data_IF_660032164139
#
_entry.id   IF_660032164139
#
_cell.length_a   1.000
_cell.length_b   1.000
_cell.length_c   1.000
_cell.angle_alpha   90.00
_cell.angle_beta   90.00
_cell.angle_gamma   90.00
#
_symmetry.space_group_name_H-M   'P 1'
#
loop_
_entity.id
_entity.type
_entity.pdbx_description
1 polymer ?
#
# COMPACT_ATOMS: atom_id res chain seq x y z
N UNK A 1 -8.96 -27.03 -0.65
CA UNK A 1 -9.12 -26.41 0.57
C UNK A 1 -8.43 -25.51 0.52
N UNK A 2 -8.74 -24.14 0.19
CA UNK A 2 -7.76 -22.83 -0.43
C UNK A 2 -7.11 -22.65 1.29
N UNK A 3 -6.09 -22.52 1.47
CA UNK A 3 -5.48 -22.59 2.63
C UNK A 3 -5.62 -20.94 3.23
N UNK A 4 -6.04 -20.97 4.45
CA UNK A 4 -7.00 -20.10 5.30
C UNK A 4 -5.23 -18.98 5.41
N UNK A 5 -5.40 -18.07 4.80
CA UNK A 5 -4.18 -17.18 5.45
C UNK A 5 -3.96 -16.78 7.03
N UNK A 6 -2.68 -17.34 7.30
CA UNK A 6 -2.40 -16.85 8.81
C UNK A 6 -0.83 -16.73 8.82
N UNK A 7 -0.73 -15.34 9.22
CA UNK A 7 0.32 -14.55 9.12
C UNK A 7 1.63 -15.11 9.81
N UNK A 8 1.24 -15.69 11.57
CA UNK A 8 1.97 -16.33 12.32
C UNK A 8 2.63 -17.31 11.87
N UNK A 9 1.80 -18.32 10.65
CA UNK A 9 2.13 -19.75 10.38
C UNK A 9 2.94 -19.41 9.11
N UNK A 10 2.80 -18.11 8.43
CA UNK A 10 3.49 -18.00 6.95
C UNK A 10 4.86 -17.35 7.12
N UNK A 11 4.85 -16.66 8.02
CA UNK A 11 5.78 -15.61 8.31
C UNK A 11 7.12 -15.96 9.90
N UNK A 12 6.38 -17.38 10.11
CA UNK A 12 7.15 -17.90 11.57
C UNK A 12 7.50 -16.40 12.77
N UNK A 13 6.75 -15.67 12.73
CA UNK A 13 6.63 -14.91 13.72
C UNK A 13 5.23 -15.43 14.81
N UNK A 14 5.47 -15.19 16.02
CA UNK A 14 4.80 -15.76 17.54
C UNK A 14 4.33 -14.92 18.56
N UNK A 15 4.07 -13.45 18.13
CA UNK A 15 3.70 -12.39 19.23
C UNK A 15 3.00 -12.83 20.16
N UNK A 16 2.51 -13.66 20.10
CA UNK A 16 1.14 -14.46 21.50
C UNK A 16 1.98 -15.09 22.13
N UNK A 17 3.16 -15.78 21.71
CA UNK A 17 3.90 -16.50 22.87
C UNK A 17 4.54 -16.09 23.96
N UNK A 18 4.70 -16.81 24.98
CA UNK A 18 5.21 -16.26 25.81
C UNK A 18 6.92 -15.56 25.85
N UNK A 19 7.85 -16.08 24.77
CA UNK A 19 8.62 -15.15 24.47
C UNK A 19 9.02 -15.00 22.86
N UNK A 20 9.13 -13.80 22.43
CA UNK A 20 9.44 -13.54 21.25
C UNK A 20 11.04 -13.26 20.82
N UNK A 21 11.37 -14.16 20.44
CA UNK A 21 12.86 -13.75 20.01
C UNK A 21 13.24 -13.19 18.62
N UNK A 22 14.10 -11.99 18.18
CA UNK A 22 14.67 -11.34 17.00
C UNK A 22 14.98 -12.02 16.06
N UNK A 23 14.11 -11.57 15.12
CA UNK A 23 13.58 -12.37 13.68
C UNK A 23 15.21 -12.45 12.71
N UNK A 24 16.24 -11.13 13.41
CA UNK A 24 17.51 -10.57 12.78
C UNK A 24 18.76 -11.86 13.11
N UNK A 25 19.44 -11.32 12.00
CA UNK A 25 20.64 -12.69 11.91
C UNK A 25 22.09 -12.11 12.48
N UNK A 26 22.24 -12.75 13.36
CA UNK A 26 23.79 -12.16 13.93
C UNK A 26 24.71 -12.66 13.32
N UNK A 27 26.15 -12.16 13.21
CA UNK A 27 27.23 -12.94 12.49
C UNK A 27 27.73 -13.67 13.26
N UNK A 28 27.60 -15.11 13.43
CA UNK A 28 28.24 -16.04 13.81
C UNK A 28 30.26 -15.77 14.02
N UNK A 29 30.56 -17.11 14.75
CA UNK A 29 32.00 -17.16 15.23
C UNK A 29 32.61 -17.85 14.04
N UNK A 30 32.03 -18.83 13.40
CA UNK A 30 32.29 -18.82 11.76
C UNK A 30 32.75 -18.46 10.60
N UNK A 31 33.52 -17.59 10.07
CA UNK A 31 33.67 -16.78 8.48
C UNK A 31 32.45 -17.71 7.91
N UNK A 32 31.37 -16.67 7.63
CA UNK A 32 30.23 -16.62 6.47
C UNK A 32 29.25 -17.53 7.00
N UNK A 33 29.25 -17.77 8.57
CA UNK A 33 27.85 -18.19 9.15
C UNK A 33 26.90 -17.73 9.96
N UNK A 34 25.39 -17.26 9.36
CA UNK A 34 24.63 -16.07 10.32
C UNK A 34 24.00 -17.03 11.19
N UNK A 35 23.88 -16.98 12.52
CA UNK A 35 22.56 -17.29 13.09
C UNK A 35 21.75 -16.47 13.88
N UNK A 36 20.67 -16.73 14.19
CA UNK A 36 19.42 -16.66 14.84
C UNK A 36 19.78 -15.64 15.72
N UNK A 37 19.47 -14.21 15.67
CA UNK A 37 19.35 -13.90 17.05
C UNK A 37 18.38 -14.38 18.44
N UNK A 38 19.32 -14.57 19.92
CA UNK A 38 18.69 -14.67 20.32
C UNK A 38 17.69 -14.16 21.27
N UNK A 39 17.90 -12.73 21.28
CA UNK A 39 17.48 -11.32 22.41
C UNK A 39 15.94 -11.40 22.37
N UNK A 40 15.61 -11.48 23.20
CA UNK A 40 14.04 -11.18 23.56
C UNK A 40 13.94 -10.09 22.88
N UNK A 41 12.37 -9.61 22.49
CA UNK A 41 11.87 -8.60 22.19
C UNK A 41 10.74 -7.69 23.34
N UNK A 42 10.92 -6.22 22.99
CA UNK A 42 9.95 -6.02 24.38
C UNK A 42 8.90 -6.16 24.35
N UNK A 43 8.03 -5.82 25.48
CA UNK A 43 6.68 -6.08 26.03
C UNK A 43 5.71 -5.25 24.92
N UNK A 44 6.26 -4.19 25.09
CA UNK A 44 5.95 -3.21 24.07
C UNK A 44 5.85 -3.54 22.59
N UNK A 45 6.84 -4.05 21.80
CA UNK A 45 6.82 -3.76 20.49
C UNK A 45 5.88 -5.66 20.15
N UNK A 46 6.27 -6.05 20.78
CA UNK A 46 5.45 -7.98 21.12
C UNK A 46 3.92 -7.31 20.70
N UNK A 47 3.08 -6.00 21.76
CA UNK A 47 1.94 -5.94 21.51
C UNK A 47 1.53 -5.31 20.53
N UNK A 48 2.77 -4.20 19.92
CA UNK A 48 2.59 -3.93 18.46
C UNK A 48 2.57 -4.57 17.58
N UNK A 49 3.74 -6.00 17.52
CA UNK A 49 3.31 -6.92 16.05
C UNK A 49 1.96 -8.03 16.88
N UNK A 50 1.17 -8.25 17.56
CA UNK A 50 0.18 -8.95 17.51
C UNK A 50 -1.21 -8.10 16.52
N UNK A 51 -1.44 -6.78 17.06
CA UNK A 51 -1.69 -5.50 16.57
C UNK A 51 -1.59 -5.78 14.76
N UNK A 52 0.05 -6.01 14.41
CA UNK A 52 -0.19 -5.56 12.89
C UNK A 52 -0.55 -7.25 12.20
N UNK A 53 -0.34 -8.28 13.15
CA UNK A 53 -0.68 -9.36 12.66
C UNK A 53 -2.32 -9.28 12.68
N UNK A 54 -3.02 -8.99 13.89
CA UNK A 54 -4.13 -9.11 13.57
C UNK A 54 -4.89 -8.42 11.90
N UNK A 55 -4.01 -7.17 12.19
CA UNK A 55 -4.28 -6.12 10.52
C UNK A 55 -4.36 -7.57 9.73
N UNK A 56 -3.05 -7.95 9.37
CA UNK A 56 -2.60 -8.81 8.23
C UNK A 56 -3.13 -9.99 8.23
N UNK A 57 -3.73 -10.59 9.46
CA UNK A 57 -4.86 -11.67 9.11
C UNK A 57 -6.24 -11.17 8.78
N UNK A 58 -6.75 -9.73 8.25
CA UNK A 58 -7.97 -9.24 8.00
C UNK A 58 -7.61 -9.49 6.51
N UNK A 59 -6.82 -9.08 5.88
CA UNK A 59 -6.36 -8.63 4.40
C UNK A 59 -6.40 -10.22 3.59
N UNK A 60 -7.07 -9.96 2.49
CA UNK A 60 -7.09 -10.76 1.58
C UNK A 60 -5.71 -10.85 0.34
N UNK A 61 -4.56 -11.02 1.30
CA UNK A 61 -3.36 -11.42 0.61
C UNK A 61 -3.18 -11.78 -0.54
N UNK A 62 -4.68 -12.76 -0.85
CA UNK A 62 -4.01 -13.43 -2.88
C UNK A 62 -5.03 -12.70 -3.54
N UNK A 63 -5.96 -12.01 -3.09
CA UNK A 63 -6.47 -11.04 -4.21
C UNK A 63 -5.74 -9.70 -4.40
N UNK A 64 -5.29 -9.33 -3.27
CA UNK A 64 -4.48 -7.82 -2.69
C UNK A 64 -2.84 -7.99 -3.50
N UNK A 65 -2.22 -9.13 -3.64
CA UNK A 65 -0.80 -9.22 -3.55
C UNK A 65 -0.06 -8.89 -3.00
N UNK A 66 1.65 -8.99 -2.74
CA UNK A 66 2.45 -8.65 -1.77
C UNK A 66 3.19 -7.12 -2.66
N UNK A 67 3.04 -6.44 -3.58
CA UNK A 67 2.89 -5.16 -3.55
C UNK A 67 2.27 -4.36 -3.23
N UNK A 68 1.15 -4.31 -3.21
CA UNK A 68 0.39 -3.37 -2.76
C UNK A 68 0.48 -2.56 -1.45
N UNK A 69 0.69 -1.36 -1.17
CA UNK A 69 1.18 -0.58 -0.24
C UNK A 69 0.46 -0.82 0.51
N UNK A 70 -0.09 -1.44 1.40
CA UNK A 70 -0.99 -1.81 2.61
C UNK A 70 -0.10 -2.73 3.01
N UNK A 71 0.16 -4.01 2.47
CA UNK A 71 0.65 -5.24 2.80
C UNK A 71 2.48 -5.24 3.11
N UNK A 72 2.90 -4.18 1.97
CA UNK A 72 4.23 -3.96 2.03
C UNK A 72 4.43 -3.16 3.45
N UNK A 73 3.71 -2.46 3.83
CA UNK A 73 3.77 -0.96 4.89
C UNK A 73 3.73 -2.06 6.46
N UNK A 74 2.36 -2.64 6.40
CA UNK A 74 2.51 -3.55 7.77
C UNK A 74 3.86 -4.68 7.62
N UNK A 75 4.11 -5.11 6.83
CA UNK A 75 5.68 -5.99 6.81
C UNK A 75 6.57 -5.39 7.27
N UNK A 76 6.88 -4.17 6.54
CA UNK A 76 7.65 -3.36 7.54
C UNK A 76 7.77 -2.90 9.08
N UNK A 77 6.47 -2.51 9.39
CA UNK A 77 6.08 -2.43 10.25
C UNK A 77 6.47 -3.47 11.18
N UNK A 78 5.68 -4.92 10.88
CA UNK A 78 6.31 -5.91 11.82
C UNK A 78 7.32 -6.25 12.11
N UNK A 79 8.37 -5.84 10.72
CA UNK A 79 9.85 -6.17 10.64
C UNK A 79 10.65 -5.32 11.89
N UNK A 80 10.00 -4.24 12.22
CA UNK A 80 10.42 -3.11 13.07
C UNK A 80 10.29 -3.80 14.19
N UNK A 81 8.85 -3.89 14.62
CA UNK A 81 8.65 -4.50 16.02
C UNK A 81 9.47 -6.17 16.23
N UNK A 82 9.77 -7.21 15.61
CA UNK A 82 10.52 -7.97 15.56
C UNK A 82 12.03 -8.09 15.70
N UNK A 83 12.78 -6.96 15.25
CA UNK A 83 14.15 -6.81 15.58
C UNK A 83 14.36 -6.20 16.68
N UNK A 84 15.05 -6.49 17.06
CA UNK A 84 15.68 -5.94 18.51
C UNK A 84 16.45 -5.22 18.63
N UNK A 85 16.05 -3.69 19.20
CA UNK A 85 16.74 -2.09 19.32
C UNK A 85 17.96 -2.05 19.45
N UNK A 86 18.90 -3.00 20.22
CA UNK A 86 19.96 -3.06 20.25
C UNK A 86 20.67 -2.97 19.45
N UNK A 87 20.82 -3.65 18.15
CA UNK A 87 21.65 -4.43 17.49
C UNK A 87 21.19 -3.98 15.68
N UNK A 88 20.29 -4.56 15.80
CA UNK A 88 19.43 -5.27 14.16
C UNK A 88 18.36 -4.20 13.99
N UNK A 89 17.53 -3.47 14.85
CA UNK A 89 16.46 -2.29 14.45
C UNK A 89 17.10 -0.86 14.44
N UNK A 90 18.96 -1.21 14.21
CA UNK A 90 19.01 0.38 13.62
C UNK A 90 20.07 0.30 12.29
N UNK A 91 20.23 -1.28 12.08
CA UNK A 91 20.82 -1.28 11.03
C UNK A 91 20.02 -1.33 9.52
N UNK A 92 19.68 -0.83 8.50
CA UNK A 92 18.27 -0.52 7.95
C UNK A 92 18.92 -1.76 6.60
N UNK A 93 19.49 -2.36 6.62
CA UNK A 93 20.15 -3.74 5.45
C UNK A 93 19.42 -4.78 6.65
N UNK A 94 19.66 -5.21 7.51
CA UNK A 94 19.04 -6.00 8.22
C UNK A 94 17.20 -5.85 8.84
N UNK A 95 16.44 -4.69 8.34
CA UNK A 95 15.57 -4.01 8.01
C UNK A 95 14.90 -4.74 6.69
N UNK A 96 15.97 -4.20 5.76
CA UNK A 96 15.37 -4.35 4.04
C UNK A 96 15.26 -6.45 3.93
N UNK A 97 16.29 -6.58 4.58
CA UNK A 97 16.72 -7.99 4.07
C UNK A 97 15.55 -8.65 4.92
N UNK A 98 15.25 -8.40 6.15
CA UNK A 98 13.95 -9.23 6.81
C UNK A 98 12.75 -9.16 6.32
N UNK A 99 12.14 -8.24 5.72
CA UNK A 99 10.94 -7.19 5.17
C UNK A 99 10.61 -8.51 3.31
N UNK A 100 12.52 -8.29 2.79
CA UNK A 100 12.36 -8.64 1.82
C UNK A 100 11.82 -10.55 1.74
N UNK A 101 12.57 -11.44 2.86
CA UNK A 101 12.38 -12.43 3.54
C UNK A 101 10.84 -12.65 4.01
N UNK A 102 10.17 -11.43 4.44
CA UNK A 102 8.77 -11.41 4.74
C UNK A 102 7.88 -11.74 3.14
N UNK A 103 8.41 -10.76 2.60
CA UNK A 103 7.64 -10.46 1.01
C UNK A 103 7.55 -11.75 0.21
N UNK A 104 8.97 -12.14 0.38
CA UNK A 104 9.03 -13.86 -0.23
C UNK A 104 7.98 -14.53 0.02
N UNK A 105 8.14 -15.00 1.47
CA UNK A 105 7.26 -16.00 2.69
C UNK A 105 5.48 -15.72 1.59
N UNK A 106 4.97 -14.22 1.76
CA UNK A 106 3.71 -14.38 1.32
C UNK A 106 3.80 -14.46 0.23
N UNK A 107 4.75 -14.37 -1.39
CA UNK A 107 4.73 -14.54 -2.48
C UNK A 107 4.42 -15.85 -2.79
N UNK A 108 5.32 -16.92 -1.96
CA UNK A 108 5.11 -18.25 -1.96
C UNK A 108 3.55 -18.97 -1.26
N UNK A 109 3.37 -17.72 -0.30
CA UNK A 109 1.92 -18.55 -0.18
C UNK A 109 0.96 -18.10 -1.13
N UNK A 110 1.11 -17.08 -1.71
CA UNK A 110 -0.03 -16.52 -2.76
C UNK A 110 0.66 -17.66 -4.26
N UNK A 111 1.47 -17.99 -4.56
CA UNK A 111 1.59 -18.78 -5.41
C UNK A 111 0.71 -20.75 -5.06
N UNK A 112 1.47 -20.66 -4.14
CA UNK A 112 0.47 -21.85 -3.92
C UNK A 112 -0.81 -22.10 -3.79
N UNK A 113 -1.38 -21.07 -3.59
CA UNK A 113 -2.84 -21.13 -3.30
C UNK A 113 -3.51 -20.69 -4.60
N UNK A 114 -2.50 -20.22 -5.32
CA UNK A 114 -3.06 -19.57 -6.87
C UNK A 114 -3.21 -21.10 -7.58
N UNK A 115 -1.87 -21.90 -7.48
CA UNK A 115 -1.66 -23.06 -8.01
C UNK A 115 -2.90 -24.31 -7.40
N UNK A 116 -3.31 -24.44 -6.57
CA UNK A 116 -4.63 -24.74 -5.78
C UNK A 116 -5.90 -24.52 -6.38
N UNK A 117 -5.85 -23.37 -6.60
CA UNK A 117 -7.33 -22.55 -7.16
C UNK A 117 -7.54 -22.71 -8.45
N UNK A 118 -6.53 -22.85 -9.52
CA UNK A 118 -6.34 -23.06 -10.66
C UNK A 118 -6.62 -24.24 -10.94
N UNK A 119 -6.30 -25.53 -10.15
CA UNK A 119 -6.51 -26.89 -10.24
C UNK A 119 -8.18 -26.93 -9.78
N UNK A 120 -8.34 -25.98 -8.83
CA UNK A 120 -10.01 -26.41 -8.38
C UNK A 120 -11.24 -25.57 -9.53
N UNK A 121 -10.21 -24.55 -10.43
CA UNK A 121 -11.55 -24.65 -11.51
C UNK A 121 -11.21 -25.37 -12.75
N UNK A 122 -10.31 -26.13 -13.10
CA UNK A 122 -9.97 -27.38 -14.09
C UNK A 122 -10.88 -28.54 -13.46
N UNK A 123 -11.43 -28.79 -12.29
CA UNK A 123 -11.60 -30.04 -11.60
C UNK A 123 -13.12 -29.57 -12.37
N UNK A 124 -14.25 -28.00 -12.13
CA UNK A 124 -15.16 -27.93 -12.02
C UNK A 124 -15.91 -27.68 -13.65
N UNK A 125 -14.63 -27.71 -14.45
CA UNK A 125 -15.26 -27.84 -16.07
C UNK A 125 -16.12 -28.90 -15.45
N UNK A 126 -17.42 -29.41 -16.21
CA UNK A 126 -18.40 -29.55 -16.52
C UNK A 126 -18.07 -30.98 -16.91
N UNK A 127 -17.47 -32.50 -16.35
CA UNK A 127 -17.42 -33.66 -17.54
C UNK A 127 -18.46 -33.88 -18.34
N UNK A 128 -18.39 -33.44 -19.29
CA UNK A 128 -19.25 -33.54 -20.52
C UNK A 128 -19.44 -35.05 -20.32
N UNK A 129 -20.67 -35.61 -19.49
CA UNK A 129 -20.81 -36.75 -19.17
C UNK A 129 -21.39 -37.24 -20.41
N UNK A 130 -20.83 -38.13 -21.27
CA UNK A 130 -21.23 -38.54 -22.79
C UNK A 130 -22.33 -39.55 -22.12
N UNK A 131 -23.74 -39.14 -22.38
CA UNK A 131 -25.45 -39.64 -22.29
C UNK A 131 -24.50 -41.15 -23.17
N UNK A 132 -25.21 -42.44 -22.04
CA UNK A 132 -24.92 -43.22 -22.54
C UNK A 132 -26.58 -43.58 -22.67
N UNK A 133 -27.18 -43.23 -23.48
CA UNK A 133 -28.79 -43.32 -23.51
C UNK A 133 -29.13 -44.57 -23.12
N UNK A 134 -29.94 -43.85 -21.72
CA UNK A 134 -31.20 -44.36 -21.54
C UNK A 134 -32.40 -44.07 -21.67
N UNK A 135 -32.94 -45.04 -22.16
CA UNK A 135 -34.45 -44.37 -22.42
C UNK A 135 -35.26 -44.68 -21.10
N UNK A 136 -35.72 -43.30 -20.73
CA UNK A 136 -37.02 -43.13 -19.95
C UNK A 136 -37.94 -42.07 -20.35
N UNK A 137 -38.97 -42.69 -20.91
CA UNK A 137 -40.39 -42.51 -21.04
C UNK A 137 -40.41 -41.15 -19.85
N UNK A 138 -40.87 -40.10 -20.48
CA UNK A 138 -41.58 -38.75 -19.53
C UNK A 138 -42.74 -38.20 -20.43
N UNK A 139 -43.95 -38.63 -20.03
CA UNK A 139 -45.31 -37.81 -20.37
C UNK A 139 -45.08 -36.48 -19.89
N UNK A 140 -46.10 -35.63 -20.49
CA UNK A 140 -46.64 -34.84 -20.05
C UNK A 140 -46.48 -32.89 -20.76
N UNK A 141 -47.05 -32.13 -21.35
CA UNK A 141 -47.71 -30.79 -21.74
C UNK A 141 -46.77 -29.71 -22.17
N UNK A 142 -47.00 -28.79 -22.82
CA UNK A 142 -48.64 -29.15 -23.57
C UNK A 142 -48.47 -28.35 -25.37
N UNK A 143 -49.34 -28.91 -25.77
CA UNK A 143 -49.46 -28.22 -27.36
C UNK A 143 -50.14 -26.88 -27.17
N UNK A 144 -48.80 -26.34 -27.98
CA UNK A 144 -49.12 -24.71 -28.49
C UNK A 144 -49.55 -25.20 -30.33
N UNK A 145 -50.79 -24.55 -30.46
CA UNK A 145 -51.41 -24.90 -31.94
C UNK A 145 -50.54 -23.75 -33.15
N UNK A 146 -50.53 -24.14 -33.84
CA UNK A 146 -50.22 -23.78 -35.44
C UNK A 146 -51.61 -23.30 -36.52
N UNK A 147 -52.55 -22.04 -36.41
CA UNK A 147 -53.21 -22.01 -37.23
C UNK A 147 -52.54 -22.76 -39.10
N UNK A 148 -54.00 -22.79 -39.58
CA UNK A 148 -54.32 -23.22 -41.11
C UNK A 148 -54.00 -21.84 -42.01
N UNK A 149 -53.29 -22.22 -42.97
CA UNK A 149 -53.26 -21.61 -44.29
C UNK A 149 -53.31 -22.90 -45.25
N UNK A 150 -55.00 -23.12 -45.71
CA UNK A 150 -55.21 -23.11 -46.72
C UNK A 150 -54.69 -22.90 -47.92
N UNK A 151 -54.08 -23.31 -48.64
CA UNK A 151 -53.68 -23.42 -50.29
C UNK A 151 -53.59 -24.58 -51.77
N UNK A 152 -54.99 -25.20 -51.62
CA UNK A 152 -55.34 -25.94 -52.66
C UNK A 152 -54.18 -26.51 -53.76
N UNK A 153 -53.90 -27.96 -53.68
CA UNK A 153 -53.47 -28.83 -54.95
C UNK A 153 -54.00 -30.24 -54.49
N UNK A 154 -55.49 -29.98 -55.30
CA UNK A 154 -55.64 -31.54 -55.26
C UNK A 154 -55.30 -32.49 -56.33
N UNK A 155 -54.87 -33.58 -56.08
CA UNK A 155 -54.67 -34.86 -56.75
C UNK A 155 -55.93 -35.67 -57.98
N UNK A 156 -56.09 -35.53 -58.65
CA UNK A 156 -56.80 -36.04 -59.85
C UNK A 156 -57.39 -37.43 -59.14
N UNK A 157 -58.21 -37.93 -59.18
CA UNK A 157 -58.46 -39.71 -58.85
C UNK A 157 -58.62 -40.24 -60.51
N UNK A 158 -58.05 -41.20 -60.32
CA UNK A 158 -58.24 -41.93 -61.85
C UNK A 158 -59.41 -42.08 -61.54
N UNK A 159 -60.67 -41.83 -62.78
CA UNK A 159 -62.43 -42.16 -62.76
C UNK A 159 -61.83 -43.83 -63.09
N UNK A 160 -62.75 -44.25 -62.50
CA UNK A 160 -63.07 -46.03 -62.92
C UNK A 160 -63.75 -45.74 -63.87
N UNK A 161 -63.71 -45.92 -65.61
CA UNK A 161 -64.56 -46.08 -66.29
C UNK A 161 -64.79 -47.55 -66.21
N UNK A 162 -65.93 -48.40 -65.28
CA UNK A 162 -66.49 -49.28 -66.20
C UNK A 162 -67.19 -48.69 -67.53
N UNK A 163 -66.76 -49.26 -68.34
CA UNK A 163 -67.41 -49.71 -69.82
C UNK A 163 -67.82 -51.08 -69.79
N UNK A 164 -68.92 -51.13 -69.56
CA UNK A 164 -70.15 -51.89 -69.82
C UNK A 164 -70.07 -51.95 -71.19
N UNK A 165 -70.02 -53.07 -71.86
CA UNK A 165 -69.51 -53.41 -73.42
C UNK A 165 -70.34 -54.80 -73.58
N UNK A 166 -71.78 -54.77 -73.79
CA UNK A 166 -72.24 -55.94 -74.53
C UNK A 166 -71.95 -57.31 -75.14
N UNK A 167 -72.53 -58.36 -74.26
CA UNK A 167 -72.32 -60.00 -75.15
C UNK A 167 -73.38 -59.17 -76.74
N UNK A 168 -72.13 -60.34 -77.87
CA UNK A 168 -72.16 -59.79 -79.26
C UNK A 168 -73.62 -61.09 -79.38
N UNK A 169 -74.61 -60.95 -80.26
CA UNK A 169 -75.86 -61.72 -80.43
C UNK A 169 -75.42 -63.18 -81.24
N UNK A 170 -76.22 -64.18 -80.16
CA UNK A 170 -75.99 -65.68 -80.30
C UNK A 170 -76.80 -65.53 -81.70
N UNK A 171 -75.50 -66.20 -82.68
CA UNK A 171 -75.67 -66.59 -83.91
C UNK A 171 -76.27 -68.08 -83.93
N UNK A 172 -77.58 -68.75 -84.36
CA UNK A 172 -78.38 -69.83 -84.37
C UNK A 172 -77.39 -70.50 -84.84
N UNK A 173 -76.50 -71.27 -84.68
CA UNK A 173 -75.98 -72.45 -85.10
C UNK A 173 -76.79 -73.46 -85.68
N UNK A 174 -76.96 -73.68 -87.26
CA UNK A 174 -77.88 -74.68 -87.74
C UNK A 174 -76.58 -75.96 -87.52
N UNK A 175 -77.71 -77.20 -87.11
CA UNK A 175 -77.43 -78.39 -86.33
C UNK A 175 -76.95 -79.26 -87.82
N UNK A 176 -75.49 -79.29 -88.58
CA UNK A 176 -74.99 -80.07 -89.80
C UNK A 176 -74.84 -81.28 -88.69
N UNK A 177 -75.54 -82.19 -89.30
CA UNK A 177 -75.33 -83.68 -88.68
C UNK A 177 -74.07 -83.88 -89.32
N UNK A 178 -72.93 -84.30 -88.52
CA UNK A 178 -71.71 -85.30 -88.97
C UNK A 178 -72.01 -86.47 -89.85
N UNK A 179 -71.38 -86.35 -91.39
CA UNK A 179 -71.57 -87.70 -91.62
C UNK A 179 -70.85 -88.77 -90.88
N UNK A 180 -71.12 -90.09 -90.96
CA UNK A 180 -70.59 -91.01 -89.64
C UNK A 180 -69.46 -91.51 -90.45
N UNK A 181 -68.27 -91.59 -88.96
CA UNK A 181 -67.02 -91.76 -88.98
C UNK A 181 -67.04 -92.75 -89.70
N UNK A 182 -66.36 -92.61 -90.64
CA UNK A 182 -64.95 -93.73 -91.39
C UNK A 182 -64.04 -94.63 -90.64
N UNK A 183 -63.81 -96.17 -90.06
CA UNK A 183 -63.46 -96.32 -89.35
C UNK A 183 -61.85 -96.07 -88.83
N UNK A 184 -61.61 -95.15 -88.08
CA UNK A 184 -60.69 -94.72 -87.34
C UNK A 184 -59.88 -95.63 -86.74
N UNK A 185 -58.16 -95.65 -87.70
CA UNK A 185 -57.22 -96.22 -87.40
C UNK A 185 -57.12 -96.11 -85.69
N UNK A 186 -57.09 -96.66 -84.69
CA UNK A 186 -56.96 -96.56 -83.57
C UNK A 186 -55.37 -96.26 -83.13
N UNK A 187 -54.38 -96.62 -84.22
CA UNK A 187 -53.37 -96.67 -83.99
C UNK A 187 -52.65 -94.94 -84.34
N UNK A 188 -53.36 -94.92 -85.16
CA UNK A 188 -53.36 -93.10 -85.92
C UNK A 188 -54.00 -91.61 -84.87
N UNK A 189 -54.77 -92.41 -84.20
CA UNK A 189 -55.38 -91.72 -83.48
C UNK A 189 -55.05 -91.47 -82.00
N UNK A 190 -53.55 -92.46 -81.91
CA UNK A 190 -53.28 -93.11 -80.67
C UNK A 190 -51.75 -91.90 -81.04
N UNK A 191 -51.34 -91.79 -82.20
CA UNK A 191 -50.06 -91.43 -82.61
C UNK A 191 -50.53 -89.62 -82.54
N UNK A 192 -51.86 -89.17 -82.87
CA UNK A 192 -51.65 -88.00 -83.11
C UNK A 192 -51.56 -87.18 -81.62
N UNK A 193 -52.61 -88.17 -81.11
CA UNK A 193 -52.91 -87.78 -79.67
C UNK A 193 -51.16 -87.71 -78.59
N UNK A 194 -50.42 -88.66 -78.98
CA UNK A 194 -48.71 -88.24 -78.68
C UNK A 194 -48.07 -87.35 -79.06
N UNK A 195 -48.52 -87.20 -80.48
CA UNK A 195 -48.15 -85.76 -81.25
C UNK A 195 -48.80 -84.51 -80.22
N UNK A 196 -49.80 -84.06 -79.99
CA UNK A 196 -50.29 -83.21 -79.28
C UNK A 196 -49.94 -82.91 -77.76
N UNK A 197 -49.57 -84.07 -77.19
CA UNK A 197 -49.14 -84.13 -75.89
C UNK A 197 -47.62 -83.20 -76.31
N UNK A 198 -46.97 -83.68 -76.83
CA UNK A 198 -45.51 -83.21 -76.65
C UNK A 198 -45.42 -82.02 -77.46
N UNK A 199 -46.33 -81.41 -77.96
CA UNK A 199 -46.61 -80.12 -78.90
C UNK A 199 -47.01 -78.91 -77.55
N UNK A 200 -47.89 -79.64 -77.23
CA UNK A 200 -48.69 -78.86 -75.36
C UNK A 200 -47.23 -78.87 -74.76
N UNK A 201 -46.91 -79.71 -74.24
CA UNK A 201 -45.44 -79.62 -73.31
C UNK A 201 -44.03 -79.02 -73.95
N UNK A 202 -44.55 -78.46 -75.27
CA UNK A 202 -43.16 -77.81 -76.06
C UNK A 202 -43.99 -76.17 -75.59
N UNK A 203 -45.49 -76.11 -75.83
CA UNK A 203 -45.95 -74.79 -76.08
C UNK A 203 -46.19 -74.10 -74.47
N UNK A 204 -46.06 -75.49 -73.49
CA UNK A 204 -45.80 -74.72 -71.79
C UNK A 204 -44.18 -74.54 -71.57
N UNK A 205 -43.55 -75.20 -72.01
CA UNK A 205 -41.60 -75.00 -71.71
C UNK A 205 -41.86 -73.24 -72.22
N UNK A 206 -41.94 -73.37 -73.65
CA UNK A 206 -42.01 -71.99 -74.15
C UNK A 206 -42.90 -70.83 -73.44
N UNK A 207 -43.84 -71.13 -73.08
CA UNK A 207 -44.79 -70.27 -72.02
C UNK A 207 -44.12 -70.25 -70.92
N UNK A 208 -43.06 -70.89 -70.26
CA UNK A 208 -42.60 -70.99 -68.82
C UNK A 208 -41.53 -70.50 -69.13
N UNK A 209 -40.72 -70.26 -70.04
CA UNK A 209 -39.41 -69.69 -70.37
C UNK A 209 -39.70 -67.87 -70.94
N UNK A 210 -40.92 -67.66 -71.56
CA UNK A 210 -41.65 -66.20 -71.71
C UNK A 210 -42.05 -66.30 -70.13
N UNK A 211 -42.44 -66.67 -69.35
CA UNK A 211 -42.51 -66.00 -68.52
C UNK A 211 -41.46 -65.69 -67.32
N UNK A 212 -40.51 -66.76 -67.27
CA UNK A 212 -39.24 -66.76 -66.73
C UNK A 212 -38.53 -65.29 -67.57
N UNK A 213 -38.30 -65.51 -68.65
CA UNK A 213 -38.07 -64.35 -69.36
C UNK A 213 -38.45 -62.56 -68.73
N UNK A 214 -40.01 -62.25 -68.96
CA UNK A 214 -40.90 -61.17 -68.02
C UNK A 214 -40.08 -61.21 -66.96
N UNK A 215 -40.00 -62.38 -65.77
CA UNK A 215 -39.67 -61.82 -64.87
C UNK A 215 -38.27 -61.70 -64.38
N UNK A 216 -37.09 -62.06 -65.31
CA UNK A 216 -36.06 -61.54 -65.25
C UNK A 216 -36.26 -60.06 -65.68
N UNK A 217 -37.04 -59.53 -66.70
CA UNK A 217 -37.02 -58.06 -67.22
C UNK A 217 -37.48 -56.84 -66.00
N UNK A 218 -38.66 -57.45 -65.49
CA UNK A 218 -38.87 -56.70 -64.16
C UNK A 218 -38.18 -56.71 -63.08
N UNK A 219 -37.24 -57.50 -62.70
CA UNK A 219 -36.46 -57.72 -61.99
C UNK A 219 -35.29 -56.66 -62.23
N UNK A 220 -35.03 -57.09 -63.49
CA UNK A 220 -33.54 -55.85 -64.43
C UNK A 220 -34.12 -54.34 -64.02
N UNK A 221 -35.70 -53.90 -64.04
CA UNK A 221 -35.89 -52.93 -64.17
C UNK A 221 -35.74 -52.40 -62.92
N UNK A 222 -36.46 -53.32 -62.22
CA UNK A 222 -36.72 -52.75 -60.26
C UNK A 222 -35.02 -52.98 -60.12
N UNK A 223 -33.95 -53.24 -60.58
CA UNK A 223 -32.73 -52.90 -59.36
C UNK A 223 -32.10 -51.64 -60.59
N UNK A 224 -32.48 -51.63 -61.93
CA UNK A 224 -32.39 -50.33 -62.85
C UNK A 224 -32.90 -48.75 -61.84
N UNK A 225 -34.28 -48.69 -61.52
CA UNK A 225 -34.90 -48.04 -60.86
C UNK A 225 -34.47 -47.84 -59.32
N UNK A 226 -33.82 -48.94 -58.41
CA UNK A 226 -33.24 -48.96 -57.29
C UNK A 226 -31.74 -48.16 -57.62
N UNK A 227 -31.17 -48.28 -58.34
CA UNK A 227 -29.79 -47.70 -58.85
C UNK A 227 -30.20 -46.36 -59.11
N UNK A 228 -30.93 -46.10 -59.80
CA UNK A 228 -31.38 -44.81 -60.02
C UNK A 228 -32.00 -43.92 -58.72
N UNK A 229 -32.51 -44.28 -57.88
CA UNK A 229 -33.11 -43.54 -56.71
C UNK A 229 -31.77 -43.52 -55.56
N UNK A 230 -31.22 -44.70 -55.23
CA UNK A 230 -29.45 -44.32 -54.88
C UNK A 230 -28.40 -43.84 -55.57
N UNK A 231 -28.56 -42.90 -56.87
CA UNK A 231 -27.99 -42.18 -57.23
C UNK A 231 -28.50 -40.53 -56.85
N UNK A 232 -29.94 -40.25 -57.33
CA UNK A 232 -30.25 -39.10 -56.83
C UNK A 232 -30.09 -39.41 -55.27
N UNK A 233 -30.59 -40.02 -54.26
CA UNK A 233 -30.26 -39.97 -52.77
C UNK A 233 -28.49 -39.36 -52.75
N UNK A 234 -27.11 -40.51 -53.30
CA UNK A 234 -26.05 -39.43 -53.33
C UNK A 234 -26.33 -38.21 -53.67
N UNK A 235 -26.44 -37.36 -54.69
CA UNK A 235 -26.99 -36.10 -55.00
C UNK A 235 -27.01 -34.81 -54.51
N UNK A 236 -28.41 -36.05 -53.61
CA UNK A 236 -28.99 -35.14 -52.47
C UNK A 236 -28.10 -34.73 -51.27
N UNK A 237 -27.60 -36.10 -51.05
CA UNK A 237 -26.71 -35.59 -49.79
C UNK A 237 -24.88 -35.13 -49.94
N UNK A 238 -24.96 -34.92 -51.00
CA UNK A 238 -23.68 -34.34 -51.07
C UNK A 238 -24.39 -32.62 -51.20
N UNK A 239 -25.40 -32.25 -51.53
CA UNK A 239 -25.87 -30.73 -51.94
C UNK A 239 -26.17 -30.65 -50.35
N UNK A 240 -26.62 -31.80 -49.48
CA UNK A 240 -26.95 -31.36 -48.23
C UNK A 240 -25.46 -31.01 -47.49
N UNK A 241 -24.58 -31.88 -47.96
CA UNK A 241 -23.52 -31.83 -47.23
C UNK A 241 -22.70 -30.39 -47.45
N UNK A 242 -22.46 -30.31 -48.81
CA UNK A 242 -21.77 -28.60 -49.28
C UNK A 242 -22.67 -27.73 -48.79
N UNK A 243 -24.28 -27.76 -48.49
CA UNK A 243 -24.68 -26.12 -48.05
C UNK A 243 -24.58 -26.60 -46.43
N UNK A 244 -24.02 -27.53 -45.77
CA UNK A 244 -23.66 -27.62 -44.37
C UNK A 244 -21.72 -26.76 -44.26
N UNK A 245 -21.08 -27.41 -45.04
CA UNK A 245 -20.00 -26.40 -45.00
C UNK A 245 -20.12 -25.33 -45.36
N UNK A 246 -20.61 -24.97 -45.94
CA UNK A 246 -20.96 -23.11 -46.80
C UNK A 246 -21.79 -22.72 -45.33
N UNK A 247 -22.60 -23.13 -44.58
CA UNK A 247 -23.43 -22.54 -43.54
C UNK A 247 -21.73 -22.84 -42.49
N UNK A 248 -20.88 -23.51 -42.40
CA UNK A 248 -20.12 -23.65 -41.22
C UNK A 248 -18.65 -22.94 -41.65
N UNK A 249 -18.88 -22.32 -42.54
CA UNK A 249 -17.50 -21.86 -43.23
C UNK A 249 -18.10 -20.11 -42.67
N UNK A 250 -19.78 -19.75 -42.75
CA UNK A 250 -19.95 -18.75 -42.60
C UNK A 250 -20.14 -18.35 -41.57
N UNK A 251 -20.36 -19.26 -40.65
CA UNK A 251 -20.29 -19.02 -39.02
C UNK A 251 -18.68 -18.60 -38.50
N UNK A 252 -17.76 -19.16 -38.99
CA UNK A 252 -16.55 -19.10 -38.60
C UNK A 252 -15.89 -17.62 -38.93
N UNK A 253 -16.48 -17.60 -40.18
CA UNK A 253 -16.02 -15.59 -40.88
C UNK A 253 -16.71 -14.77 -39.57
N UNK A 254 -17.97 -15.34 -39.15
CA UNK A 254 -19.02 -14.27 -38.22
C UNK A 254 -18.12 -14.43 -37.14
N UNK A 255 -17.88 -15.36 -35.96
CA UNK A 255 -17.05 -15.44 -34.95
C UNK A 255 -16.10 -14.76 -35.32
N UNK A 256 -15.09 -15.01 -36.26
CA UNK A 256 -13.97 -14.64 -36.91
C UNK A 256 -13.74 -12.77 -36.92
N UNK A 257 -15.03 -12.29 -37.01
CA UNK A 257 -15.28 -10.35 -37.04
C UNK A 257 -15.66 -10.13 -36.48
N UNK A 258 -16.33 -10.99 -35.54
CA UNK A 258 -16.97 -10.53 -33.94
C UNK A 258 -15.21 -10.46 -33.44
N UNK A 259 -14.67 -11.14 -32.77
CA UNK A 259 -13.64 -11.38 -32.48
C UNK A 259 -12.63 -9.89 -32.47
N UNK A 260 -12.43 -9.55 -33.72
CA UNK A 260 -11.70 -9.05 -34.70
C UNK A 260 -12.41 -7.53 -33.99
N UNK A 261 -13.37 -7.18 -33.94
CA UNK A 261 -14.27 -6.30 -33.54
C UNK A 261 -14.35 -5.71 -32.24
N UNK A 262 -14.77 -7.15 -31.02
CA UNK A 262 -14.53 -6.90 -30.06
C UNK A 262 -12.75 -6.39 -29.70
N UNK A 263 -11.48 -7.55 -30.30
CA UNK A 263 -9.98 -6.83 -30.17
C UNK A 263 -9.99 -5.08 -30.36
N UNK A 264 -10.35 -5.07 -31.19
CA UNK A 264 -10.42 -3.39 -31.35
C UNK A 264 -11.17 -2.32 -30.56
N UNK A 265 -12.24 -2.42 -30.03
CA UNK A 265 -13.09 -1.73 -28.67
C UNK A 265 -12.49 -2.07 -27.74
N UNK A 266 -11.73 -3.45 -27.26
CA UNK A 266 -10.67 -3.29 -25.92
C UNK A 266 -9.33 -2.55 -26.07
N UNK A 267 -8.71 -2.56 -27.34
CA UNK A 267 -7.60 -2.19 -28.04
C UNK A 267 -7.72 -0.42 -27.72
N UNK A 268 -8.97 -0.26 -28.22
CA UNK A 268 -9.62 1.44 -28.09
C UNK A 268 -9.79 1.88 -26.82
N UNK A 269 -10.52 1.03 -26.18
CA UNK A 269 -10.34 1.28 -24.10
C UNK A 269 -9.28 1.44 -23.21
N UNK A 270 -8.07 -0.03 -23.87
CA UNK A 270 -7.05 0.76 -23.30
C UNK A 270 -6.08 1.62 -23.54
N UNK A 271 -6.42 2.16 -24.85
CA UNK A 271 -5.47 3.31 -25.49
C UNK A 271 -6.26 4.71 -24.85
N UNK A 272 -7.69 4.52 -24.41
CA UNK A 272 -8.40 5.58 -23.84
C UNK A 272 -7.48 5.70 -22.37
N UNK A 273 -7.66 4.81 -21.87
CA UNK A 273 -7.04 4.43 -20.31
C UNK A 273 -5.64 5.24 -19.88
N UNK A 274 -4.56 4.55 -21.19
CA UNK A 274 -3.54 5.09 -21.20
C UNK A 274 -3.52 6.86 -21.49
N UNK A 275 -4.57 6.98 -22.03
CA UNK A 275 -4.25 8.59 -22.29
C UNK A 275 -4.54 9.38 -20.89
N UNK A 276 -5.98 8.82 -20.24
CA UNK A 276 -6.21 8.95 -18.60
C UNK A 276 -5.00 9.08 -17.50
N UNK A 277 -4.51 8.17 -17.57
CA UNK A 277 -2.94 7.90 -16.63
C UNK A 277 -2.18 8.58 -17.17
N UNK A 278 -2.05 8.91 -18.46
CA UNK A 278 -1.41 10.20 -19.23
C UNK A 278 -1.31 11.80 -18.46
N UNK A 279 -2.69 11.72 -18.75
CA UNK A 279 -3.13 13.00 -18.13
C UNK A 279 -3.38 13.06 -16.68
N UNK A 280 -3.25 12.06 -15.95
CA UNK A 280 -3.46 12.29 -14.46
C UNK A 280 -2.13 12.56 -14.24
N UNK A 281 -1.22 11.91 -14.24
CA UNK A 281 0.45 12.20 -14.55
C UNK A 281 0.97 13.62 -14.67
N UNK A 282 0.43 14.13 -16.30
CA UNK A 282 1.00 15.42 -16.17
C UNK A 282 0.15 16.34 -15.04
N UNK A 283 -0.84 15.92 -14.49
CA UNK A 283 -1.70 17.28 -13.68
C UNK A 283 -0.79 17.13 -12.15
N UNK A 284 -0.44 15.68 -12.23
CA UNK A 284 -0.12 15.60 -10.70
C UNK A 284 1.73 16.15 -10.87
N UNK A 285 2.48 16.60 -11.73
CA UNK A 285 3.55 16.88 -11.90
C UNK A 285 3.59 18.56 -12.20
N UNK A 286 2.48 18.79 -12.51
CA UNK A 286 1.92 20.36 -13.09
C UNK A 286 1.80 20.94 -11.09
N UNK A 287 0.89 20.15 -10.50
CA UNK A 287 0.69 20.65 -8.99
C UNK A 287 2.08 20.47 -8.43
N UNK A 288 3.44 19.38 -8.46
CA UNK A 288 4.02 19.52 -7.37
C UNK A 288 5.33 20.69 -8.13
N UNK A 289 4.95 21.21 -9.34
CA UNK A 289 5.68 21.85 -9.86
C UNK A 289 5.50 23.22 -9.20
N UNK A 290 4.10 23.58 -9.04
CA UNK A 290 3.32 24.87 -8.58
C UNK A 290 3.42 24.68 -7.12
N UNK A 291 3.64 23.46 -5.99
CA UNK A 291 3.99 23.64 -4.83
C UNK A 291 5.21 23.99 -4.95
N UNK A 292 6.16 23.23 -5.63
CA UNK A 292 7.48 23.62 -5.71
C UNK A 292 8.21 25.33 -5.48
N UNK A 293 7.36 25.76 -6.74
CA UNK A 293 7.20 27.29 -6.61
C UNK A 293 6.82 28.02 -5.95
N UNK A 294 6.01 27.38 -5.06
CA UNK A 294 4.99 28.53 -3.97
C UNK A 294 6.18 28.15 -2.93
N UNK A 295 6.56 27.20 -2.58
CA UNK A 295 7.53 26.30 -1.27
C UNK A 295 9.05 27.47 -1.37
N UNK A 296 9.81 27.87 -2.78
CA UNK A 296 10.60 28.80 -2.95
C UNK A 296 10.41 29.76 -3.01
N UNK A 297 9.16 30.63 -3.19
CA UNK A 297 8.46 32.01 -2.65
C UNK A 297 8.52 32.05 -1.31
N UNK A 298 8.03 31.27 -0.66
CA UNK A 298 8.02 31.12 0.74
C UNK A 298 9.07 31.62 1.69
N UNK A 299 10.35 30.48 0.88
CA UNK A 299 11.42 30.46 1.14
C UNK A 299 12.15 31.64 1.23
N UNK A 300 11.85 32.61 -0.12
CA UNK A 300 12.75 34.04 -0.17
C UNK A 300 12.28 34.83 0.18
N UNK A 301 11.00 34.97 0.90
CA UNK A 301 10.13 35.85 1.80
C UNK A 301 10.57 35.94 3.04
N UNK A 302 10.75 34.63 3.58
CA UNK A 302 11.21 34.35 5.27
C UNK A 302 12.69 34.32 4.81
N UNK A 303 13.16 34.48 3.83
CA UNK A 303 14.74 35.38 4.13
C UNK A 303 14.88 36.66 3.90
N UNK A 304 13.94 37.53 3.37
CA UNK A 304 13.68 38.43 3.21
C UNK A 304 13.02 39.41 4.80
N UNK A 305 12.47 38.43 5.17
CA UNK A 305 12.16 38.77 6.54
C UNK A 305 12.95 38.86 7.46
N UNK A 306 13.81 37.51 7.31
CA UNK A 306 15.09 37.40 8.32
C UNK A 306 16.24 38.58 8.34
N UNK A 307 16.60 38.93 6.97
CA UNK A 307 17.31 40.28 6.77
C UNK A 307 16.92 41.48 7.39
N UNK A 308 15.70 41.40 7.68
CA UNK A 308 14.55 42.80 8.17
C UNK A 308 14.91 42.93 9.70
N UNK A 309 14.70 41.75 9.85
CA UNK A 309 14.79 41.15 11.60
C UNK A 309 16.64 41.24 11.94
N UNK A 310 17.61 40.93 11.35
CA UNK A 310 18.97 40.84 11.41
C UNK A 310 19.22 42.77 11.33
N UNK A 311 18.92 42.99 10.24
CA UNK A 311 19.09 44.79 10.25
C UNK A 311 18.56 45.76 11.92
N UNK A 312 17.21 45.45 11.95
CA UNK A 312 16.67 46.06 12.91
C UNK A 312 17.53 45.43 14.34
N UNK A 313 17.71 44.37 14.69
CA UNK A 313 18.72 44.35 15.53
C UNK A 313 19.91 44.98 15.83
N UNK A 314 20.40 44.58 14.25
CA UNK A 314 21.95 45.71 14.44
C UNK A 314 21.02 47.53 14.72
N UNK A 315 21.05 48.16 14.17
CA UNK A 315 19.99 49.43 14.45
C UNK A 315 20.10 49.40 16.42
N UNK A 316 19.16 48.47 16.97
CA UNK A 316 18.67 48.33 18.33
C UNK A 316 20.70 48.70 19.28
N UNK A 317 21.30 47.64 18.09
CA UNK A 317 22.34 47.55 19.36
C UNK A 317 23.50 48.94 18.70
N UNK A 318 23.66 48.96 17.58
CA UNK A 318 24.07 50.51 17.28
C UNK A 318 23.87 51.72 18.46
N UNK A 319 22.17 51.79 18.34
CA UNK A 319 21.59 52.71 19.66
C UNK A 319 22.02 52.61 20.82
N UNK A 320 21.42 51.27 21.69
CA UNK A 320 22.71 51.01 22.58
C UNK A 320 23.74 51.28 23.00
N UNK A 321 24.77 51.08 22.20
CA UNK A 321 26.57 51.47 22.08
C UNK A 321 26.68 53.09 22.27
N UNK A 322 25.53 53.60 21.23
CA UNK A 322 25.55 55.33 21.35
C UNK A 322 25.19 55.80 22.43
N UNK A 323 24.05 55.00 23.27
CA UNK A 323 23.71 55.34 24.77
C UNK A 323 24.44 55.02 25.96
N UNK A 324 25.32 54.16 25.45
CA UNK A 324 26.63 54.08 26.58
C UNK A 324 27.71 55.16 26.43
N UNK A 325 28.13 54.97 25.08
CA UNK A 325 29.62 56.11 24.97
C UNK A 325 28.47 57.63 25.47
N UNK A 326 27.88 57.93 25.25
CA UNK A 326 27.37 59.09 25.51
C UNK A 326 27.12 59.44 27.62
N UNK A 327 26.74 58.02 27.98
CA UNK A 327 26.47 58.20 29.29
C UNK A 327 28.43 57.97 29.58
N UNK A 328 28.94 57.38 29.16
CA UNK A 328 30.20 57.16 29.42
C UNK A 328 30.67 58.87 29.83
N UNK A 329 30.51 59.49 28.35
CA UNK A 329 30.69 60.80 28.37
C UNK A 329 30.27 61.58 29.16
N UNK A 330 28.60 61.58 29.52
CA UNK A 330 28.15 62.77 30.75
C UNK A 330 28.89 62.11 32.33
N UNK A 331 29.35 61.08 32.55
CA UNK A 331 29.64 60.30 33.70
C UNK A 331 31.15 60.62 33.93
N UNK A 332 32.07 61.15 32.90
CA UNK A 332 33.43 61.90 32.83
C UNK A 332 33.13 63.00 33.26
N UNK A 333 32.57 63.85 31.83
CA UNK A 333 32.07 65.56 32.43
C UNK A 333 31.62 65.56 33.61
N UNK A 334 30.66 64.58 34.63
CA UNK A 334 30.37 64.64 35.84
C UNK A 334 31.63 65.32 36.81
N UNK A 335 32.32 63.97 36.51
CA UNK A 335 33.50 63.43 37.67
C UNK A 335 34.58 65.01 37.11
N UNK A 336 35.03 65.30 36.19
CA UNK A 336 35.81 66.33 36.17
C UNK A 336 35.09 67.89 36.86
N UNK A 337 33.79 68.11 36.30
CA UNK A 337 32.77 69.20 37.15
C UNK A 337 32.98 69.00 39.08
N UNK A 338 32.95 67.83 39.60
CA UNK A 338 33.06 67.42 40.95
C UNK A 338 34.62 68.02 41.26
N UNK A 339 35.72 67.23 40.68
CA UNK A 339 37.11 67.48 40.46
C UNK A 339 37.06 69.45 40.94
N UNK A 340 37.03 69.98 39.73
CA UNK A 340 36.88 71.37 39.73
C UNK A 340 36.01 72.06 40.68
N UNK A 341 34.92 71.39 41.41
CA UNK A 341 34.44 71.85 42.47
C UNK A 341 35.28 71.68 43.84
N UNK A 342 35.42 70.69 44.34
CA UNK A 342 36.78 70.36 45.07
C UNK A 342 37.68 71.38 45.20
N UNK A 343 38.48 71.34 44.39
CA UNK A 343 39.19 72.13 43.82
C UNK A 343 39.36 73.30 44.50
N UNK A 344 38.17 74.01 43.87
CA UNK A 344 37.37 75.49 43.99
C UNK A 344 37.15 75.82 45.35
N UNK A 345 36.59 74.55 46.19
CA UNK A 345 36.24 74.18 47.37
C UNK A 345 37.87 74.62 48.37
N UNK A 346 38.41 73.86 47.98
CA UNK A 346 39.82 73.94 48.63
C UNK A 346 40.62 75.50 48.53
N UNK A 347 40.52 75.68 46.97
CA UNK A 347 41.30 77.11 47.04
C UNK A 347 40.33 78.17 47.84
N UNK A 348 39.33 78.22 48.17
CA UNK A 348 38.68 79.11 49.14
C UNK A 348 38.83 78.70 50.52
N UNK A 349 39.05 77.66 50.80
CA UNK A 349 39.59 77.10 52.24
C UNK A 349 40.86 78.24 52.74
N UNK A 350 42.08 77.15 51.67
CA UNK A 350 42.65 78.14 51.83
C UNK A 350 43.26 79.46 51.39
N UNK A 351 42.10 80.23 50.97
CA UNK A 351 41.95 81.68 51.17
C UNK A 351 41.79 82.45 52.19
N UNK A 352 40.51 81.53 52.58
CA UNK A 352 39.85 81.67 54.24
C UNK A 352 41.17 81.84 55.55
N UNK A 353 41.63 80.78 55.50
CA UNK A 353 42.69 80.33 56.23
C UNK A 353 44.03 81.55 56.52
N UNK A 354 44.38 81.90 55.04
CA UNK A 354 45.30 83.23 55.17
C UNK A 354 44.89 84.45 55.37
N UNK A 355 43.61 84.66 55.03
CA UNK A 355 43.11 86.06 55.48
C UNK A 355 42.94 85.86 57.43
N UNK A 356 42.42 85.03 58.03
CA UNK A 356 42.64 84.69 59.37
C UNK A 356 43.98 84.69 59.94
N UNK A 357 44.68 84.22 59.25
CA UNK A 357 45.89 84.11 59.43
C UNK A 357 46.67 86.10 59.56
N UNK A 358 46.27 86.10 58.48
CA UNK A 358 45.95 87.72 58.28
C UNK A 358 45.81 89.06 59.90
N UNK A 359 44.60 88.42 60.02
CA UNK A 359 43.79 88.99 61.21
C UNK A 359 43.98 88.49 61.99
N UNK A 360 44.79 87.41 62.54
CA UNK A 360 45.70 87.15 63.41
C UNK A 360 46.90 87.56 64.18
N UNK A 361 47.72 87.74 63.06
CA UNK A 361 48.89 88.56 63.07
C UNK A 361 48.39 90.19 63.40
N UNK A 362 47.96 91.02 62.61
CA UNK A 362 47.75 91.97 63.02
C UNK A 362 46.82 92.27 64.91
N UNK A 363 45.77 91.51 64.75
CA UNK A 363 45.42 91.15 66.07
C UNK A 363 46.92 90.82 67.53
N UNK A 364 47.70 90.03 67.17
CA UNK A 364 48.72 90.31 67.89
C UNK A 364 49.98 91.12 67.36
N UNK A 365 49.83 91.87 66.61
CA UNK A 365 50.36 93.24 66.42
C UNK A 365 49.86 94.28 67.28
N UNK A 366 48.92 94.54 67.32
CA UNK A 366 47.76 95.17 68.11
C UNK A 366 47.83 95.09 69.58
N UNK A 367 48.27 93.75 69.76
CA UNK A 367 48.32 92.92 71.35
C UNK A 367 49.41 92.69 72.04
N UNK A 368 50.45 94.07 71.37
CA UNK A 368 51.76 93.57 72.26
C UNK A 368 51.99 94.26 73.45
N UNK A 369 51.51 94.01 74.51
CA UNK A 369 52.18 93.78 75.92
C UNK A 369 53.37 92.54 76.18
N UNK A 370 54.36 92.51 76.96
CA UNK A 370 55.22 91.55 76.90
C UNK A 370 54.79 90.31 78.54
N UNK A 371 55.48 89.29 78.12
CA UNK A 371 56.06 88.21 78.95
C UNK A 371 54.92 87.06 78.08
N UNK A 372 55.36 85.42 78.42
CA UNK A 372 57.15 84.91 78.90
C UNK A 372 56.63 83.40 78.49
N UNK A 373 57.80 82.87 78.05
CA UNK A 373 58.15 81.62 78.69
C UNK A 373 57.13 79.97 78.43
N UNK A 374 57.91 79.20 77.47
CA UNK A 374 57.93 77.51 77.91
C UNK A 374 57.10 76.74 77.31
N UNK A 375 57.52 75.08 76.74
CA UNK A 375 56.83 74.13 76.07
C UNK A 375 56.79 73.11 77.06
N UNK A 376 55.35 72.33 76.29
CA UNK A 376 55.24 70.92 76.73
C UNK A 376 55.08 69.74 75.54
N UNK A 377 55.90 68.49 75.51
CA UNK A 377 55.79 67.92 74.44
C UNK A 377 54.31 67.04 74.85
N UNK A 378 53.79 66.15 73.76
CA UNK A 378 53.44 65.00 73.87
C UNK A 378 52.51 64.69 72.62
N UNK A 379 51.77 63.01 72.22
CA UNK A 379 53.01 63.01 71.16
C UNK A 379 52.33 62.25 69.90
N UNK A 380 53.38 61.74 68.69
CA UNK A 380 52.50 61.23 67.76
C UNK A 380 51.26 60.03 67.60
N UNK A 381 50.04 60.26 67.31
CA UNK A 381 49.07 59.32 66.88
C UNK A 381 49.60 58.39 65.65
N UNK A 382 49.52 56.77 66.08
CA UNK A 382 49.92 55.66 65.36
C UNK A 382 49.53 55.41 64.26
N UNK A 383 50.35 55.08 63.03
CA UNK A 383 50.00 54.12 61.98
C UNK A 383 49.30 52.49 62.26
N UNK A 384 47.87 52.52 62.58
CA UNK A 384 47.09 51.33 62.39
C UNK A 384 47.40 50.37 61.33
N UNK A 385 48.56 49.33 61.35
CA UNK A 385 48.81 48.32 60.77
C UNK A 385 47.43 46.84 60.93
N UNK A 386 46.97 47.13 59.99
CA UNK A 386 45.84 45.54 60.05
C UNK A 386 46.45 44.26 59.83
N UNK A 387 46.37 43.59 61.59
CA UNK A 387 46.41 42.54 61.25
C UNK A 387 45.55 41.31 61.27
N UNK A 388 45.28 40.27 60.53
CA UNK A 388 44.23 39.52 59.37
C UNK A 388 43.69 39.28 61.05
N UNK A 389 42.00 39.40 60.57
CA UNK A 389 41.14 38.82 61.30
C UNK A 389 40.73 37.23 61.01
N UNK A 390 40.82 36.41 61.99
CA UNK A 390 40.36 34.99 62.08
C UNK A 390 38.91 35.16 61.38
N UNK A 391 39.00 33.87 60.58
CA UNK A 391 37.30 33.46 59.32
C UNK A 391 36.44 33.88 60.30
N UNK A 392 35.63 34.77 59.86
CA UNK A 392 34.13 34.68 60.14
C UNK A 392 32.85 33.54 59.95
N UNK A 393 32.37 33.21 60.85
CA UNK A 393 31.92 31.82 60.87
C UNK A 393 30.98 32.38 59.89
N UNK A 394 30.10 32.09 58.69
CA UNK A 394 29.23 32.44 57.97
C UNK A 394 27.76 32.09 58.42
N UNK A 395 26.85 32.70 58.50
CA UNK A 395 25.51 32.24 59.17
C UNK A 395 24.47 32.42 58.09
N UNK A 396 23.63 31.38 58.09
CA UNK A 396 22.49 30.71 56.99
C UNK A 396 21.27 32.01 57.15
N UNK A 397 21.33 32.54 56.11
CA UNK A 397 20.21 33.47 55.87
C UNK A 397 18.54 33.50 56.32
N UNK A 398 17.95 34.26 56.51
CA UNK A 398 16.29 33.19 56.38
C UNK A 398 16.16 33.41 55.53
N UNK A 399 14.74 32.17 55.22
CA UNK A 399 14.25 31.75 54.08
C UNK A 399 13.25 32.81 53.17
N UNK A 400 13.50 34.09 53.98
CA UNK A 400 12.56 35.01 53.02
C UNK A 400 13.48 35.59 51.73
N UNK A 401 14.10 34.66 51.15
CA UNK A 401 14.77 35.19 49.74
C UNK A 401 14.71 33.68 48.86
N UNK A 402 13.83 34.54 47.36
CA UNK A 402 14.19 33.53 46.27
C UNK A 402 14.92 33.09 46.15
N UNK A 403 15.12 31.41 45.60
CA UNK A 403 15.98 30.68 44.77
C UNK A 403 16.83 31.68 43.42
N UNK A 404 17.38 31.81 43.70
CA UNK A 404 18.35 32.32 42.57
C UNK A 404 18.81 31.86 41.43
N UNK A 405 18.35 30.03 41.38
CA UNK A 405 18.61 29.51 40.05
C UNK A 405 17.09 29.71 39.83
N UNK A 406 16.17 28.96 40.26
CA UNK A 406 14.77 29.03 39.28
C UNK A 406 13.60 30.48 39.93
N UNK A 407 13.98 31.12 40.53
CA UNK A 407 13.57 32.76 40.85
C UNK A 407 11.93 32.33 41.76
N UNK A 408 11.84 31.00 42.91
CA UNK A 408 10.45 30.52 43.05
C UNK A 408 10.92 31.21 44.71
N UNK A 409 10.06 31.17 45.84
CA UNK A 409 10.16 31.12 47.27
C UNK A 409 10.58 29.73 47.35
N UNK A 410 11.24 30.00 48.83
CA UNK A 410 11.47 28.34 49.38
C UNK A 410 10.88 28.47 50.44
N UNK A 411 9.93 26.90 50.58
CA UNK A 411 8.64 27.33 51.85
C UNK A 411 9.45 26.47 52.77
N UNK A 412 10.09 25.48 52.29
CA UNK A 412 10.68 24.95 53.76
C UNK A 412 12.15 24.67 53.76
N UNK A 413 12.47 25.12 55.42
CA UNK A 413 13.72 24.90 55.44
C UNK A 413 14.96 23.52 55.47
N UNK A 414 14.26 22.34 54.86
CA UNK A 414 14.32 20.88 54.75
C UNK A 414 14.70 20.94 53.08
N UNK A 415 13.89 21.66 52.53
CA UNK A 415 13.71 21.82 50.97
C UNK A 415 15.01 22.98 50.56
N UNK A 416 15.60 23.69 51.26
CA UNK A 416 16.56 24.22 50.88
C UNK A 416 18.47 24.21 51.73
N UNK A 417 19.21 24.46 50.84
CA UNK A 417 20.81 24.27 50.89
C UNK A 417 21.18 25.39 50.81
N UNK A 418 22.14 25.59 51.53
CA UNK A 418 22.67 27.11 51.63
C UNK A 418 24.09 27.06 52.13
N UNK A 419 24.49 28.01 51.31
CA UNK A 419 26.07 28.58 51.01
C UNK A 419 26.94 28.72 52.43
N UNK A 420 27.65 27.61 53.55
CA UNK A 420 28.08 28.01 54.62
C UNK A 420 29.90 28.77 53.94
N UNK A 421 30.23 28.71 52.62
CA UNK A 421 31.39 29.13 52.36
C UNK A 421 31.61 30.58 52.84
N UNK A 422 30.76 31.73 52.24
CA UNK A 422 30.70 32.78 52.34
C UNK A 422 29.47 33.57 52.27
N UNK A 423 28.30 33.17 51.46
CA UNK A 423 27.47 34.29 51.39
C UNK A 423 26.08 34.08 52.47
N UNK A 424 25.87 32.69 52.94
CA UNK A 424 24.83 32.38 53.78
C UNK A 424 23.43 32.29 53.24
N UNK A 425 23.31 32.27 51.52
CA UNK A 425 21.90 32.69 50.83
C UNK A 425 21.90 30.57 50.23
N UNK A 426 20.17 31.03 50.72
CA UNK A 426 19.35 29.27 50.35
C UNK A 426 19.19 29.35 48.71
N UNK A 427 19.28 28.15 48.41
CA UNK A 427 18.88 27.12 46.94
C UNK A 427 18.03 26.02 47.20
N UNK A 428 16.88 26.02 46.53
CA UNK A 428 16.55 24.55 46.33
C UNK A 428 17.50 23.77 46.46
N UNK A 429 17.22 22.54 47.24
CA UNK A 429 18.04 21.24 46.99
C UNK A 429 18.02 21.06 45.66
N UNK A 430 16.95 20.60 45.00
CA UNK A 430 16.88 20.29 43.48
C UNK A 430 17.56 21.18 42.20
N UNK A 431 17.57 22.47 42.81
CA UNK A 431 18.40 23.27 42.44
C UNK A 431 20.19 23.27 41.85
N UNK A 432 20.57 23.10 43.30
CA UNK A 432 21.65 22.72 43.86
C UNK A 432 22.23 21.70 42.78
N UNK A 433 21.32 20.44 42.76
CA UNK A 433 21.98 19.17 42.83
C UNK A 433 21.65 19.07 41.02
N UNK A 434 21.25 20.06 40.43
CA UNK A 434 21.20 20.04 39.25
C UNK A 434 22.52 21.33 38.75
N UNK A 435 22.90 21.95 38.72
CA UNK A 435 23.67 23.18 38.56
C UNK A 435 24.82 22.32 38.93
N UNK A 436 24.97 21.70 40.44
CA UNK A 436 26.53 20.78 40.32
C UNK A 436 26.57 19.66 39.38
N UNK A 437 25.36 19.04 39.22
CA UNK A 437 25.60 18.10 38.18
C UNK A 437 26.52 18.60 36.97
N UNK A 438 26.19 19.68 36.19
CA UNK A 438 26.42 20.44 35.43
C UNK A 438 27.88 20.65 35.36
N UNK A 439 28.06 21.67 36.82
CA UNK A 439 29.75 21.94 36.90
C UNK A 439 30.93 20.84 36.84
N UNK A 440 30.29 19.91 37.60
CA UNK A 440 31.32 18.70 37.62
C UNK A 440 31.35 18.06 36.22
N UNK A 441 30.35 18.02 35.63
CA UNK A 441 30.69 17.74 34.26
C UNK A 441 30.83 18.23 33.26
N UNK A 442 31.40 19.68 33.70
CA UNK A 442 32.07 20.66 32.51
C UNK A 442 33.74 20.51 33.19
N UNK A 443 33.80 19.41 34.56
CA UNK A 443 35.61 19.28 35.36
C UNK A 443 35.58 20.86 36.03
N UNK A 444 34.57 21.96 36.70
CA UNK A 444 34.91 23.25 37.11
C UNK A 444 34.58 22.52 38.75
N UNK A 445 35.81 23.06 39.42
CA UNK A 445 35.32 23.18 40.67
C UNK A 445 33.64 23.55 41.42
N UNK A 446 32.83 22.74 42.06
CA UNK A 446 31.95 23.24 43.14
C UNK A 446 32.09 24.77 43.72
N UNK A 447 31.47 26.25 43.23
CA UNK A 447 31.55 27.36 43.70
C UNK A 447 30.46 27.74 43.74
N UNK A 448 30.18 28.35 44.68
CA UNK A 448 28.43 29.10 45.32
C UNK A 448 28.46 29.58 43.59
N UNK A 449 27.28 29.99 43.18
CA UNK A 449 26.24 30.31 41.43
C UNK A 449 26.15 31.74 42.13
N UNK A 450 25.54 32.25 43.13
CA UNK A 450 25.81 33.71 43.55
C UNK A 450 26.59 34.93 43.28
N UNK A 451 27.74 33.91 43.57
CA UNK A 451 29.42 35.08 43.83
C UNK A 451 29.82 34.95 41.95
N UNK A 452 29.16 34.22 40.91
CA UNK A 452 29.79 33.95 39.65
C UNK A 452 28.84 34.81 39.10
N UNK A 453 27.77 35.13 39.03
CA UNK A 453 26.81 36.35 38.68
C UNK A 453 27.74 37.80 39.41
N UNK A 454 28.58 37.59 39.98
CA UNK A 454 28.89 38.70 40.64
C UNK A 454 29.94 39.29 40.45
N UNK A 455 31.11 38.78 39.87
CA UNK A 455 32.34 38.90 38.87
C UNK A 455 33.18 38.81 40.22
N UNK A 456 33.09 38.09 41.10
CA UNK A 456 34.08 38.12 42.62
C UNK A 456 34.71 36.54 42.85
N UNK A 457 36.10 36.33 42.34
CA UNK A 457 36.42 34.69 42.56
C UNK A 457 36.84 34.63 44.34
N UNK A 458 36.28 33.51 45.37
CA UNK A 458 36.41 33.23 46.01
C UNK A 458 37.02 31.40 45.86
N UNK A 459 37.69 31.20 47.12
CA UNK A 459 37.77 29.84 47.02
C UNK A 459 37.48 29.14 48.48
N UNK A 460 37.13 27.87 47.90
CA UNK A 460 36.66 26.76 49.03
C UNK A 460 35.70 26.42 49.13
N UNK A 461 34.05 26.68 49.04
CA UNK A 461 32.99 26.24 49.97
C UNK A 461 32.88 24.56 49.90
N UNK A 462 32.73 24.10 51.32
CA UNK A 462 32.03 23.24 51.49
C UNK A 462 30.77 23.18 51.85
N UNK A 463 29.84 22.62 50.48
CA UNK A 463 28.79 22.91 50.91
C UNK A 463 27.72 21.28 51.70
N UNK A 464 27.39 21.33 52.53
CA UNK A 464 26.82 19.99 53.03
C UNK A 464 25.33 19.39 52.76
#
# INVERSE_FOLDING_TARGET
MAALWNPEEVLDVHPRGERMTCSGLSKGTKKNQFKPCQNTISKSDRALATQIEDTLSMLDVVALGVEENIVSRQLDLLVRCTLCAGVHRRQEAQIVATTDKFKESVLDFVAVNHRQGVFALQEERPRVVVAQRQRVNQQGAPRAQPVPLHALARPLRPVNQRAEARPPPRQREVHVVPPSPAPVNRHQLERERQARLVDQERQRRLAEQQRQAQAQTRLDEQARQVREQARFRRIDAERVAEEARVAQARRVRDETERRRVEAERVAQEERAARGRFAEQARRVRDETERRRIEAERVAEEARAAQIRVDEQTRRVREQANRMRIAQERAAEEARAAQTHIVEQARRNRDELVRRRQEQLAEEARVNRAPEMREPDRFPAVARLSHAPQPAREVRRQPLDEDCYICHESIDTPEDATWCRGQCGKNVHRECFEGWSRVQRADGRRITCGYWLLLGYGCGRSRVA
#
